data_IF_606301970179
#
_entry.id   IF_606301970179
#
_cell.length_a   1.000
_cell.length_b   1.000
_cell.length_c   1.000
_cell.angle_alpha   90.00
_cell.angle_beta   90.00
_cell.angle_gamma   90.00
#
_symmetry.space_group_name_H-M   'P 1'
#
loop_
_entity.id
_entity.type
_entity.pdbx_description
1 polymer ?
#
# COMPACT_ATOMS: atom_id res chain seq x y z
N UNK A 1 -21.54 29.48 -11.78
CA UNK A 1 -21.62 28.76 -10.42
C UNK A 1 -20.67 28.06 -10.35
N UNK A 2 -19.77 27.66 -9.40
CA UNK A 2 -18.85 26.93 -8.93
C UNK A 2 -18.78 25.79 -8.77
N UNK A 3 -17.94 24.73 -9.18
CA UNK A 3 -18.03 23.13 -9.31
C UNK A 3 -18.49 22.56 -7.55
N UNK A 4 -19.49 22.24 -7.80
CA UNK A 4 -19.55 21.67 -6.33
C UNK A 4 -18.86 20.31 -5.98
N UNK A 5 -18.69 20.29 -4.77
CA UNK A 5 -18.04 19.31 -4.36
C UNK A 5 -18.05 17.34 -4.09
N UNK A 6 -18.31 16.74 -4.49
CA UNK A 6 -18.64 15.45 -4.10
C UNK A 6 -18.68 14.97 -2.96
N UNK A 7 -17.27 15.45 -2.23
CA UNK A 7 -17.22 14.83 -0.96
C UNK A 7 -16.07 15.65 0.06
N UNK A 8 -16.75 16.70 0.93
CA UNK A 8 -15.59 17.51 1.98
C UNK A 8 -15.65 16.56 3.14
N UNK A 9 -14.16 16.49 3.47
CA UNK A 9 -13.74 16.47 5.24
C UNK A 9 -12.78 17.23 5.56
N UNK A 10 -12.57 17.22 6.61
CA UNK A 10 -11.44 17.94 7.09
C UNK A 10 -10.04 17.28 7.75
N UNK A 11 -8.92 17.77 7.36
CA UNK A 11 -7.66 17.42 7.87
C UNK A 11 -6.52 18.21 8.08
N UNK A 12 -4.84 17.97 8.68
CA UNK A 12 -4.10 18.92 8.18
C UNK A 12 -3.50 18.00 6.88
N UNK A 13 -2.80 18.66 6.14
CA UNK A 13 -2.19 18.88 4.98
C UNK A 13 -0.60 19.40 5.28
N UNK A 14 0.00 17.57 4.70
CA UNK A 14 1.58 17.79 4.38
C UNK A 14 1.77 17.75 3.14
N UNK A 15 3.42 17.53 3.11
CA UNK A 15 3.48 17.36 1.71
C UNK A 15 5.11 16.81 2.36
N UNK A 16 5.57 16.03 1.67
CA UNK A 16 6.96 14.97 1.51
C UNK A 16 7.88 16.67 1.12
N UNK A 17 8.88 16.85 1.57
CA UNK A 17 10.22 17.87 1.34
C UNK A 17 10.68 16.78 -0.27
N UNK A 18 10.49 18.13 -1.18
CA UNK A 18 10.93 17.89 -2.26
C UNK A 18 12.42 17.82 -2.63
N UNK A 19 13.69 17.89 -1.49
CA UNK A 19 14.42 17.67 -1.34
C UNK A 19 15.36 16.72 -0.81
N UNK A 20 14.83 16.16 0.50
CA UNK A 20 15.15 15.09 1.25
C UNK A 20 14.30 13.80 0.52
N UNK A 21 13.25 13.88 0.09
CA UNK A 21 12.02 12.96 0.23
C UNK A 21 11.54 12.35 1.12
N UNK A 22 12.12 12.39 2.31
CA UNK A 22 11.70 11.80 3.48
C UNK A 22 11.10 12.78 4.50
N UNK A 23 11.42 13.60 4.53
CA UNK A 23 10.83 14.30 5.82
C UNK A 23 9.45 15.22 5.42
N UNK A 24 8.36 15.30 6.37
CA UNK A 24 7.23 15.48 5.91
C UNK A 24 7.20 16.77 6.42
N UNK A 25 6.90 17.83 5.78
CA UNK A 25 6.79 19.20 5.56
C UNK A 25 4.86 19.69 6.02
N UNK A 26 4.57 20.82 6.99
CA UNK A 26 3.40 21.19 7.25
C UNK A 26 2.83 21.89 5.99
N UNK A 27 1.55 21.89 5.28
CA UNK A 27 0.99 22.62 4.43
C UNK A 27 -0.03 23.25 4.69
N UNK A 28 -0.84 22.90 5.73
CA UNK A 28 -1.43 23.76 6.36
C UNK A 28 -1.09 24.35 7.80
N UNK A 29 -1.80 25.31 8.55
CA UNK A 29 -1.36 25.20 10.07
C UNK A 29 -2.63 25.21 10.68
N UNK A 30 -3.52 24.63 9.98
CA UNK A 30 -4.89 23.90 10.65
C UNK A 30 -5.68 23.13 10.09
N UNK A 31 -6.60 22.26 10.50
CA UNK A 31 -7.10 21.59 9.35
C UNK A 31 -8.23 22.58 8.67
N UNK A 32 -8.26 21.70 7.06
CA UNK A 32 -8.33 22.43 6.44
C UNK A 32 -9.71 21.44 5.47
N UNK A 33 -10.67 22.14 4.62
CA UNK A 33 -11.61 21.72 3.58
C UNK A 33 -10.52 21.00 2.77
N UNK A 34 -10.61 19.11 2.69
CA UNK A 34 -10.24 18.78 1.49
C UNK A 34 -11.46 18.59 0.97
N UNK A 35 -11.71 18.41 -0.89
CA UNK A 35 -12.44 18.29 -1.24
C UNK A 35 -12.50 17.38 -2.41
N UNK A 36 -13.12 16.18 -2.60
CA UNK A 36 -13.37 16.08 -4.50
C UNK A 36 -14.54 16.97 -5.00
N UNK A 37 -13.73 16.89 -6.41
CA UNK A 37 -14.40 18.13 -7.39
C UNK A 37 -14.42 16.58 -8.88
N UNK A 38 -15.74 16.76 -9.00
CA UNK A 38 -15.71 16.33 -11.10
C UNK A 38 -15.43 18.31 -11.57
N UNK A 39 -14.32 17.91 -12.67
CA UNK A 39 -14.15 19.12 -13.56
C UNK A 39 -14.92 18.61 -14.48
N UNK A 40 -15.95 19.02 -15.31
CA UNK A 40 -16.88 18.77 -16.49
C UNK A 40 -16.56 19.12 -17.76
N UNK A 41 -15.30 20.30 -17.30
CA UNK A 41 -14.66 21.17 -18.78
C UNK A 41 -13.56 20.08 -19.49
N UNK A 42 -12.68 19.17 -18.44
CA UNK A 42 -12.04 18.30 -18.63
C UNK A 42 -12.12 16.86 -18.68
N UNK A 43 -13.48 16.65 -18.23
CA UNK A 43 -13.90 15.38 -17.83
C UNK A 43 -12.96 14.44 -16.64
N UNK A 44 -12.74 14.92 -15.64
CA UNK A 44 -11.55 14.34 -15.00
C UNK A 44 -11.93 14.56 -13.54
N UNK A 45 -11.60 14.19 -12.67
CA UNK A 45 -11.73 13.94 -10.76
C UNK A 45 -10.23 14.55 -10.18
N UNK A 46 -10.80 15.77 -9.38
CA UNK A 46 -9.26 15.83 -8.36
C UNK A 46 -9.77 16.03 -7.20
N UNK A 47 -8.46 15.99 -5.97
CA UNK A 47 -8.67 16.28 -4.77
C UNK A 47 -8.06 18.31 -4.97
N UNK A 48 -9.02 18.86 -3.92
CA UNK A 48 -8.71 20.35 -3.88
C UNK A 48 -9.05 20.52 -2.51
N UNK A 49 -7.97 21.46 -1.82
CA UNK A 49 -7.80 22.06 -0.42
C UNK A 49 -7.29 23.51 -0.78
N UNK A 50 -7.90 24.47 0.06
CA UNK A 50 -7.30 25.71 0.65
C UNK A 50 -7.48 26.64 1.38
N UNK A 51 -6.40 27.19 1.67
CA UNK A 51 -5.71 27.59 3.00
C UNK A 51 -6.08 28.92 2.80
N UNK A 52 -6.99 29.63 3.10
CA UNK A 52 -7.30 31.36 3.13
C UNK A 52 -7.61 31.65 1.13
N UNK A 53 -6.33 31.73 0.74
CA UNK A 53 -6.32 32.29 -0.76
C UNK A 53 -5.22 31.56 -1.53
N UNK A 54 -4.63 30.39 -0.86
CA UNK A 54 -3.36 29.29 -1.01
C UNK A 54 -4.68 27.95 -1.21
N UNK A 55 -4.02 27.59 -3.09
CA UNK A 55 -4.03 26.15 -3.13
C UNK A 55 -3.20 25.38 -2.26
N UNK A 56 -3.84 24.43 -1.58
CA UNK A 56 -2.71 23.60 -0.60
C UNK A 56 -2.46 22.15 -1.10
N UNK A 57 -3.90 21.80 -1.81
CA UNK A 57 -3.74 20.26 -2.69
C UNK A 57 -4.44 20.39 -4.09
N UNK A 58 -3.89 20.63 -4.96
CA UNK A 58 -4.48 20.72 -6.29
C UNK A 58 -4.10 18.85 -7.19
N UNK A 59 -4.77 17.95 -6.95
CA UNK A 59 -4.13 16.60 -7.26
C UNK A 59 -5.16 16.17 -8.45
N UNK A 60 -4.83 15.84 -9.32
CA UNK A 60 -5.89 15.05 -10.42
C UNK A 60 -6.00 13.72 -10.08
N UNK A 61 -6.93 12.99 -9.92
CA UNK A 61 -6.96 12.02 -9.37
C UNK A 61 -6.61 10.59 -11.21
N UNK A 62 -5.78 9.55 -11.03
CA UNK A 62 -5.60 8.60 -12.31
C UNK A 62 -5.70 7.06 -11.62
N UNK A 63 -6.14 6.84 -12.68
CA UNK A 63 -6.68 5.13 -11.93
C UNK A 63 -5.28 4.20 -11.25
N UNK A 64 -4.03 4.51 -11.75
CA UNK A 64 -3.21 4.02 -10.94
C UNK A 64 -2.94 4.55 -9.60
N UNK A 65 -3.39 5.21 -9.08
CA UNK A 65 -3.05 6.09 -7.97
C UNK A 65 -3.50 5.26 -6.51
N UNK A 66 -2.91 5.35 -5.61
CA UNK A 66 -3.15 4.32 -4.43
C UNK A 66 -3.20 5.45 -3.54
N UNK A 67 -3.99 5.15 -2.43
CA UNK A 67 -4.08 5.95 -1.14
C UNK A 67 -3.20 4.43 -0.39
N UNK A 68 -2.48 5.60 0.93
CA UNK A 68 -1.58 4.24 1.55
C UNK A 68 -1.70 4.88 3.18
N UNK A 69 -2.57 3.93 3.75
CA UNK A 69 -2.92 4.23 5.55
C UNK A 69 -1.80 3.87 5.90
N UNK A 70 -0.76 4.86 6.56
CA UNK A 70 0.36 4.99 7.18
C UNK A 70 0.05 5.15 9.06
N UNK A 71 -0.82 5.27 9.51
CA UNK A 71 -0.85 5.46 10.70
C UNK A 71 -2.75 5.19 10.92
N UNK A 72 -3.06 5.42 12.17
CA UNK A 72 -4.37 5.39 12.34
C UNK A 72 -5.34 6.63 12.03
N UNK A 73 -4.35 7.40 11.59
CA UNK A 73 -5.21 8.65 11.29
C UNK A 73 -4.46 9.42 10.65
N UNK A 74 -3.72 8.46 9.68
CA UNK A 74 -3.05 9.18 8.85
C UNK A 74 -2.78 8.96 7.79
N UNK A 75 -2.85 9.60 6.38
CA UNK A 75 -2.75 8.34 5.06
C UNK A 75 -2.14 9.40 4.26
N UNK A 76 -1.89 9.24 2.97
CA UNK A 76 -0.69 9.39 1.58
C UNK A 76 -1.42 9.48 0.81
N UNK A 77 -0.87 9.63 -0.36
CA UNK A 77 -0.50 9.39 -1.66
C UNK A 77 0.40 10.26 -2.35
N UNK A 78 0.86 9.51 -4.36
CA UNK A 78 1.73 10.25 -4.46
C UNK A 78 1.41 10.74 -5.65
N UNK A 79 1.42 12.11 -6.08
CA UNK A 79 1.06 12.63 -7.20
C UNK A 79 2.25 12.64 -7.93
N UNK A 80 2.14 12.33 -9.42
CA UNK A 80 3.25 12.07 -10.04
C UNK A 80 3.50 13.67 -11.09
N UNK A 81 2.32 13.91 -10.90
CA UNK A 81 2.13 14.71 -12.49
C UNK A 81 2.45 16.39 -11.55
N UNK A 82 2.06 16.27 -10.28
CA UNK A 82 2.17 17.16 -9.20
C UNK A 82 4.27 17.04 -8.70
N UNK A 83 4.38 16.24 -9.18
CA UNK A 83 6.16 15.61 -8.28
C UNK A 83 5.89 15.95 -7.29
N UNK A 84 4.95 15.14 -5.94
CA UNK A 84 4.88 15.85 -4.94
C UNK A 84 4.28 14.30 -3.68
N UNK A 85 4.42 14.24 -2.73
CA UNK A 85 3.38 13.29 -2.00
C UNK A 85 2.77 14.15 -0.97
N UNK A 86 1.20 14.05 -0.99
CA UNK A 86 -0.16 14.66 -0.04
C UNK A 86 0.49 13.41 0.86
N UNK A 87 0.57 14.25 2.53
CA UNK A 87 -0.16 13.30 3.50
C UNK A 87 -1.31 14.34 4.41
N UNK A 88 -2.19 13.63 5.11
CA UNK A 88 -3.42 13.70 5.37
C UNK A 88 -3.44 13.69 6.80
N UNK A 89 -3.77 14.19 7.93
CA UNK A 89 -3.87 14.33 9.05
C UNK A 89 -5.40 14.21 9.79
N UNK A 90 -5.99 13.35 9.80
CA UNK A 90 -7.05 13.44 10.36
C UNK A 90 -7.72 13.28 11.82
N UNK A 91 -8.83 13.70 12.61
CA UNK A 91 -8.78 14.15 14.00
C UNK A 91 -9.42 12.74 14.19
N UNK A 92 -10.02 11.76 13.65
CA UNK A 92 -10.45 10.32 13.62
C UNK A 92 -9.97 9.68 12.73
N UNK A 93 -10.04 7.94 13.24
CA UNK A 93 -10.17 7.22 12.25
C UNK A 93 -10.87 6.90 11.38
N UNK A 94 -12.33 7.10 11.84
CA UNK A 94 -13.46 6.93 10.73
C UNK A 94 -13.19 8.16 10.09
N UNK A 95 -12.76 9.51 10.07
CA UNK A 95 -12.53 10.65 8.83
C UNK A 95 -11.96 9.98 7.51
N UNK A 96 -10.28 9.54 8.22
CA UNK A 96 -9.48 8.44 7.20
C UNK A 96 -10.06 7.41 6.67
N UNK A 97 -11.24 6.73 7.30
CA UNK A 97 -11.56 5.79 6.56
C UNK A 97 -12.32 5.98 5.81
N UNK A 98 -13.52 7.26 5.60
CA UNK A 98 -14.38 7.56 4.52
C UNK A 98 -13.50 8.24 3.98
N UNK A 99 -12.43 9.02 3.95
CA UNK A 99 -11.82 9.69 2.71
C UNK A 99 -11.24 8.47 1.86
N UNK A 100 -10.83 7.20 2.55
CA UNK A 100 -10.45 6.39 1.88
C UNK A 100 -11.43 5.67 0.98
N UNK A 101 -12.72 5.13 1.61
CA UNK A 101 -13.80 4.70 0.73
C UNK A 101 -14.22 6.06 -0.25
N UNK A 102 -14.45 7.02 -0.01
CA UNK A 102 -14.98 8.08 -1.15
C UNK A 102 -13.50 8.30 -2.03
N UNK A 103 -11.88 8.09 -1.82
CA UNK A 103 -10.63 7.91 -2.58
C UNK A 103 -10.99 6.69 -3.82
N UNK A 104 -11.54 5.14 -3.32
CA UNK A 104 -11.47 4.52 -4.34
C UNK A 104 -12.48 4.46 -4.98
N UNK A 105 -13.88 5.01 -4.55
CA UNK A 105 -15.43 5.31 -5.25
C UNK A 105 -15.00 6.16 -6.47
N UNK A 106 -14.14 7.61 -6.42
CA UNK A 106 -13.53 7.96 -7.61
C UNK A 106 -12.67 7.95 -7.97
N UNK A 107 -12.02 6.94 -7.91
CA UNK A 107 -10.74 6.21 -8.63
C UNK A 107 -11.05 5.55 -9.80
N UNK A 108 -12.56 4.70 -9.27
CA UNK A 108 -12.88 3.59 -10.59
C UNK A 108 -13.68 4.80 -11.03
N UNK A 109 -14.55 5.47 -10.92
CA UNK A 109 -15.00 6.32 -11.77
C UNK A 109 -14.62 7.40 -12.44
N UNK A 110 -12.99 7.43 -12.33
CA UNK A 110 -11.84 8.44 -13.04
C UNK A 110 -11.64 6.90 -14.17
N UNK A 111 -11.88 5.85 -13.73
CA UNK A 111 -11.28 4.49 -14.74
C UNK A 111 -13.18 4.69 -15.84
N UNK A 112 -14.09 5.15 -15.46
CA UNK A 112 -14.83 4.84 -16.51
C UNK A 112 -15.39 6.09 -17.40
N UNK A 113 -14.63 7.17 -16.52
CA UNK A 113 -15.29 8.65 -17.48
C UNK A 113 -13.70 8.12 -18.61
N UNK A 114 -12.63 7.44 -18.34
CA UNK A 114 -11.68 7.33 -19.62
C UNK A 114 -12.08 6.26 -20.30
N UNK A 115 -12.96 5.36 -19.66
CA UNK A 115 -13.15 3.91 -21.06
C UNK A 115 -14.20 4.99 -22.17
N UNK A 116 -14.90 5.87 -21.82
CA UNK A 116 -15.66 6.60 -22.14
C UNK A 116 -14.99 7.07 -23.37
N UNK A 117 -14.20 8.34 -23.31
CA UNK A 117 -13.70 9.12 -24.03
C UNK A 117 -12.69 8.39 -25.13
N UNK A 118 -12.61 6.69 -25.13
CA UNK A 118 -12.31 6.22 -25.99
C UNK A 118 -12.60 5.28 -27.12
N UNK A 119 -13.75 6.51 -27.64
CA UNK A 119 -14.46 6.46 -28.94
C UNK A 119 -14.28 7.75 -29.61
N UNK A 120 -13.14 8.14 -29.07
CA UNK A 120 -13.13 9.75 -30.21
C UNK A 120 -11.35 9.61 -29.75
N UNK A 121 -10.68 9.54 -30.90
CA UNK A 121 -8.98 10.20 -30.65
C UNK A 121 -9.11 11.52 -30.23
N UNK A 122 -8.27 11.49 -29.26
CA UNK A 122 -8.26 12.58 -28.31
C UNK A 122 -6.49 12.73 -27.48
N UNK A 123 -5.28 13.10 -28.26
CA UNK A 123 -4.39 13.68 -27.36
C UNK A 123 -4.19 13.87 -25.91
N UNK A 124 -3.39 13.32 -25.49
CA UNK A 124 -3.16 13.30 -23.66
C UNK A 124 -3.15 14.76 -23.64
N UNK A 125 -3.85 15.21 -22.08
CA UNK A 125 -3.92 16.59 -21.89
C UNK A 125 -2.81 16.68 -21.25
N UNK A 126 -1.92 17.02 -21.85
CA UNK A 126 -0.97 18.53 -20.84
C UNK A 126 -1.61 19.39 -20.46
N UNK A 127 -1.80 19.39 -19.37
CA UNK A 127 -2.18 20.72 -19.09
C UNK A 127 -0.91 21.78 -18.32
N UNK A 128 -0.79 22.42 -18.89
CA UNK A 128 0.12 23.82 -18.29
C UNK A 128 -0.40 24.33 -16.30
N UNK A 129 0.43 24.00 -15.77
CA UNK A 129 0.26 24.86 -13.72
C UNK A 129 1.69 25.11 -13.66
N UNK A 130 1.54 26.43 -14.33
CA UNK A 130 2.21 27.43 -13.22
C UNK A 130 1.33 28.87 -13.26
N UNK A 131 1.09 28.66 -11.98
CA UNK A 131 0.79 29.84 -11.28
C UNK A 131 0.98 30.24 -10.34
N UNK A 132 2.05 30.88 -9.97
CA UNK A 132 2.13 31.43 -9.08
C UNK A 132 2.60 32.98 -9.05
N UNK A 133 2.42 33.82 -8.08
CA UNK A 133 1.86 35.90 -8.11
C UNK A 133 3.03 35.80 -8.34
N UNK A 134 3.26 36.87 -9.22
CA UNK A 134 4.47 38.00 -9.49
C UNK A 134 3.96 39.23 -8.66
N UNK A 135 4.86 39.43 -7.89
CA UNK A 135 4.63 40.99 -6.87
C UNK A 135 5.40 41.84 -7.75
N UNK A 136 4.17 42.99 -7.77
CA UNK A 136 4.85 44.23 -8.50
C UNK A 136 6.04 44.45 -7.91
N UNK A 137 6.86 45.41 -9.05
CA UNK A 137 7.35 46.42 -9.23
C UNK A 137 7.96 46.85 -10.47
N UNK A 138 7.47 47.96 -10.49
CA UNK A 138 7.72 48.63 -11.80
C UNK A 138 8.99 49.23 -12.21
N UNK A 139 9.28 49.49 -13.80
CA UNK A 139 9.91 50.58 -14.03
C UNK A 139 9.73 49.84 -15.88
N UNK A 140 9.84 50.78 -17.06
CA UNK A 140 9.90 50.09 -18.15
C UNK A 140 11.19 50.17 -18.88
N UNK A 141 11.01 50.16 -20.09
CA UNK A 141 11.69 51.23 -21.51
C UNK A 141 11.20 50.28 -22.21
N UNK A 142 11.02 50.41 -23.41
CA UNK A 142 11.17 50.68 -24.99
C UNK A 142 11.90 49.44 -25.51
N UNK A 143 11.83 49.14 -26.53
CA UNK A 143 11.45 49.31 -27.85
C UNK A 143 11.90 48.22 -28.76
N UNK A 144 10.66 48.19 -30.23
CA UNK A 144 10.85 47.39 -31.53
C UNK A 144 11.67 46.46 -31.47
N UNK A 145 11.42 45.76 -32.64
CA UNK A 145 10.45 46.20 -33.97
C UNK A 145 10.51 44.37 -34.40
N UNK A 146 9.08 44.58 -35.43
CA UNK A 146 8.71 43.22 -36.26
C UNK A 146 10.11 42.56 -37.02
N UNK A 147 9.85 41.06 -37.96
CA UNK A 147 9.94 40.49 -39.08
C UNK A 147 9.97 38.62 -39.03
N UNK A 148 8.76 38.48 -39.20
CA UNK A 148 8.42 37.47 -40.56
C UNK A 148 9.74 36.15 -40.43
N UNK A 149 8.40 35.08 -40.20
CA UNK A 149 8.36 33.82 -40.77
C UNK A 149 9.85 33.19 -41.60
N UNK A 150 10.33 32.12 -41.27
CA UNK A 150 10.06 30.69 -41.93
C UNK A 150 11.05 29.51 -41.38
N UNK A 151 10.75 28.13 -41.69
CA UNK A 151 10.72 27.39 -40.50
C UNK A 151 11.58 26.12 -40.98
N UNK A 152 13.42 25.94 -40.52
CA UNK A 152 13.69 24.60 -40.69
C UNK A 152 15.22 24.51 -39.98
N UNK A 153 14.72 24.67 -38.45
CA UNK A 153 15.87 23.25 -38.49
C UNK A 153 15.45 22.81 -36.71
N UNK A 154 16.12 21.80 -36.50
CA UNK A 154 15.41 20.96 -35.05
C UNK A 154 16.68 19.82 -35.14
N UNK A 155 17.78 21.00 -33.92
CA UNK A 155 19.03 20.82 -33.52
C UNK A 155 18.46 19.95 -32.17
N UNK A 156 19.05 18.76 -31.98
CA UNK A 156 18.95 18.22 -30.55
C UNK A 156 20.04 18.88 -29.69
N UNK A 157 19.95 19.00 -28.10
CA UNK A 157 21.21 19.52 -27.58
C UNK A 157 22.11 18.31 -27.04
N UNK A 158 23.55 18.94 -27.64
CA UNK A 158 24.50 18.43 -27.22
C UNK A 158 24.75 18.04 -26.10
N UNK A 159 25.17 17.07 -25.58
CA UNK A 159 25.46 16.45 -24.23
C UNK A 159 26.98 16.20 -24.53
N UNK A 160 27.53 17.65 -23.94
CA UNK A 160 28.90 17.59 -23.36
C UNK A 160 29.98 16.97 -22.83
N UNK A 161 31.01 16.04 -23.36
CA UNK A 161 31.83 14.95 -22.39
C UNK A 161 33.14 15.85 -22.25
N UNK A 162 32.96 15.09 -20.94
CA UNK A 162 34.83 15.68 -20.24
C UNK A 162 34.95 14.88 -19.29
N UNK A 163 35.67 13.94 -18.24
CA UNK A 163 37.15 13.53 -18.65
C UNK A 163 37.63 12.86 -18.33
N UNK A 164 38.60 11.57 -19.09
CA UNK A 164 39.58 10.79 -18.79
C UNK A 164 39.77 10.48 -17.18
N UNK A 165 39.44 9.30 -17.07
CA UNK A 165 40.89 8.47 -16.50
C UNK A 165 41.80 8.47 -15.36
N UNK A 166 41.17 7.88 -14.00
CA UNK A 166 42.11 7.26 -13.35
C UNK A 166 41.34 5.82 -12.34
N UNK A 167 42.31 4.44 -12.19
CA UNK A 167 41.49 3.36 -11.18
C UNK A 167 42.38 2.15 -11.81
N UNK A 168 43.70 2.07 -11.59
CA UNK A 168 44.40 1.07 -11.07
C UNK A 168 43.63 -0.20 -10.02
N UNK A 169 43.65 -1.60 -10.39
CA UNK A 169 42.83 -2.74 -9.70
C UNK A 169 43.53 -3.03 -8.55
N UNK A 170 42.71 -2.95 -7.82
CA UNK A 170 42.59 -3.71 -6.25
C UNK A 170 41.36 -4.15 -5.57
N UNK A 171 40.67 -5.07 -6.03
CA UNK A 171 38.85 -5.87 -4.89
C UNK A 171 39.50 -6.97 -4.79
N UNK A 172 39.65 -8.02 -3.54
CA UNK A 172 39.35 -9.11 -3.90
C UNK A 172 38.18 -9.65 -3.97
N UNK A 173 37.78 -10.96 -4.68
CA UNK A 173 36.54 -11.10 -5.11
C UNK A 173 36.18 -12.21 -3.14
N UNK A 174 35.00 -12.26 -3.29
CA UNK A 174 34.50 -13.76 -2.71
C UNK A 174 32.97 -13.68 -3.32
N UNK A 175 33.18 -15.24 -3.95
CA UNK A 175 32.13 -16.01 -4.37
C UNK A 175 30.94 -16.56 -3.63
N UNK A 176 30.07 -16.06 -3.89
CA UNK A 176 28.69 -17.36 -3.23
C UNK A 176 29.22 -18.91 -2.81
N UNK A 177 27.95 -18.56 -1.63
CA UNK A 177 27.88 -20.95 -1.87
C UNK A 177 26.35 -20.83 -1.77
N UNK A 178 25.69 -21.70 -2.22
CA UNK A 178 24.80 -22.11 -2.30
C UNK A 178 24.19 -23.32 -1.42
N UNK A 179 23.24 -23.63 -0.70
CA UNK A 179 22.89 -24.29 0.02
C UNK A 179 23.54 -26.11 0.70
N UNK A 180 23.18 -26.25 1.49
CA UNK A 180 23.25 -27.59 2.47
C UNK A 180 22.30 -28.81 1.74
N UNK A 181 23.20 -29.68 1.64
CA UNK A 181 23.13 -31.42 1.64
C UNK A 181 23.12 -31.91 3.01
N UNK A 182 22.41 -32.51 3.62
CA UNK A 182 22.33 -34.00 4.26
C UNK A 182 23.53 -33.88 5.92
N UNK A 183 21.97 -34.14 6.76
CA UNK A 183 21.50 -35.63 7.53
C UNK A 183 22.34 -35.39 8.98
N UNK A 184 21.68 -35.79 10.16
CA UNK A 184 22.32 -36.73 11.06
C UNK A 184 23.09 -35.84 12.29
N UNK A 185 23.16 -36.07 13.19
CA UNK A 185 22.41 -36.72 14.64
C UNK A 185 22.49 -36.53 15.70
N UNK A 186 21.86 -36.68 17.23
CA UNK A 186 21.57 -37.04 18.43
C UNK A 186 22.80 -35.88 19.31
N UNK A 187 21.61 -35.25 20.27
CA UNK A 187 22.11 -35.12 21.32
C UNK A 187 22.27 -34.24 22.36
N UNK A 188 21.21 -34.43 23.71
CA UNK A 188 20.58 -33.88 24.76
C UNK A 188 21.53 -32.83 25.22
N UNK A 189 21.31 -32.02 25.76
CA UNK A 189 21.39 -31.57 27.47
C UNK A 189 20.92 -29.37 28.08
N UNK A 190 20.38 -29.28 28.13
CA UNK A 190 19.91 -28.24 28.85
C UNK A 190 20.68 -28.26 30.05
N UNK A 191 21.71 -27.03 30.57
CA UNK A 191 20.92 -26.01 31.53
C UNK A 191 20.70 -24.50 31.58
N UNK A 192 20.15 -23.89 31.81
CA UNK A 192 19.90 -22.24 32.71
C UNK A 192 21.19 -22.14 33.73
N UNK A 193 21.72 -20.78 33.97
CA UNK A 193 21.42 -20.08 35.27
C UNK A 193 21.09 -18.89 34.64
N UNK A 194 20.30 -18.57 36.27
CA UNK A 194 19.81 -17.13 35.86
C UNK A 194 20.98 -15.97 36.34
N UNK A 195 20.63 -14.45 36.63
CA UNK A 195 21.51 -13.39 36.13
C UNK A 195 22.21 -12.96 37.41
N UNK A 196 23.11 -12.02 37.39
CA UNK A 196 23.56 -11.27 38.79
C UNK A 196 24.55 -10.23 37.62
N UNK A 197 24.20 -9.11 38.62
CA UNK A 197 24.43 -7.51 38.63
C UNK A 197 25.42 -7.57 38.42
N UNK A 198 26.42 -5.61 38.52
CA UNK A 198 27.58 -5.19 39.25
C UNK A 198 28.03 -4.43 38.27
N UNK A 199 27.73 -2.66 37.57
CA UNK A 199 28.11 -1.50 39.13
C UNK A 199 29.49 -1.00 37.85
N UNK A 200 28.89 0.43 38.03
CA UNK A 200 30.24 1.26 37.41
C UNK A 200 30.13 2.90 36.73
N UNK A 201 29.00 3.81 37.32
CA UNK A 201 29.96 4.85 37.91
C UNK A 201 30.09 6.29 36.43
N UNK A 202 29.08 6.77 36.11
CA UNK A 202 29.02 8.40 37.10
C UNK A 202 29.61 9.47 35.80
N UNK A 203 29.80 10.35 36.12
CA UNK A 203 28.80 11.79 36.18
C UNK A 203 29.02 12.95 35.35
N UNK A 204 27.40 13.95 35.16
CA UNK A 204 27.58 15.35 34.72
C UNK A 204 26.28 15.73 34.54
N UNK A 205 25.83 16.77 36.01
CA UNK A 205 24.92 17.76 36.41
C UNK A 205 24.29 18.78 34.80
N UNK A 206 23.20 18.94 34.91
CA UNK A 206 22.47 19.49 35.48
C UNK A 206 22.07 20.55 35.38
N UNK A 207 20.38 20.94 36.05
CA UNK A 207 19.83 22.11 35.97
C UNK A 207 18.43 22.57 35.06
N UNK A 208 17.44 22.76 35.06
CA UNK A 208 16.49 22.86 36.16
C UNK A 208 14.98 23.71 35.60
N UNK A 209 14.20 23.50 36.51
CA UNK A 209 12.73 24.46 36.68
C UNK A 209 11.92 24.43 35.39
N UNK A 210 10.25 23.52 35.78
CA UNK A 210 9.83 23.78 37.19
C UNK A 210 8.36 23.60 36.83
N UNK A 211 7.60 23.21 37.51
CA UNK A 211 5.94 23.05 37.98
C UNK A 211 5.08 22.25 36.84
N UNK A 212 4.18 21.33 37.77
CA UNK A 212 3.68 21.25 39.39
C UNK A 212 2.71 20.09 39.42
N UNK A 213 3.12 19.27 40.43
CA UNK A 213 1.86 18.67 41.08
C UNK A 213 0.59 17.96 40.58
N UNK A 214 -0.04 16.77 40.83
CA UNK A 214 -0.13 16.04 42.33
C UNK A 214 -0.53 14.28 41.91
N UNK A 215 0.08 13.08 42.22
CA UNK A 215 0.98 13.04 43.83
C UNK A 215 0.11 11.67 44.40
N UNK A 216 0.40 10.32 44.30
CA UNK A 216 -0.60 9.59 44.81
C UNK A 216 0.54 8.37 45.05
N UNK A 217 1.72 8.44 45.99
CA UNK A 217 2.56 7.49 46.30
C UNK A 217 3.09 6.67 46.76
N UNK A 218 2.51 5.37 47.49
CA UNK A 218 2.91 4.69 48.58
C UNK A 218 4.35 4.63 49.05
N UNK A 219 4.66 4.93 50.17
CA UNK A 219 5.92 4.91 51.20
C UNK A 219 5.96 3.72 51.59
N UNK A 220 6.86 2.35 51.16
CA UNK A 220 7.27 1.29 52.41
C UNK A 220 8.38 1.99 53.42
N UNK A 221 7.90 2.29 54.42
CA UNK A 221 9.43 2.32 55.45
C UNK A 221 9.35 1.48 56.20
N UNK A 222 10.66 0.25 56.03
CA UNK A 222 11.19 -0.44 57.56
C UNK A 222 11.54 -0.16 57.98
N UNK A 223 11.53 0.17 59.46
CA UNK A 223 12.10 0.17 60.83
C UNK A 223 12.00 -0.82 62.00
N UNK A 224 12.48 -1.43 62.44
CA UNK A 224 11.80 -2.62 63.39
C UNK A 224 11.84 -1.89 65.03
N UNK A 225 11.72 -3.05 65.48
CA UNK A 225 11.02 -3.40 66.99
C UNK A 225 10.45 -2.25 67.76
N UNK A 226 9.27 -3.14 68.47
CA UNK A 226 9.21 -4.10 69.53
C UNK A 226 8.52 -4.90 70.41
N UNK A 227 8.69 -5.99 70.96
CA UNK A 227 7.59 -6.85 71.31
C UNK A 227 6.19 -6.84 71.96
N UNK A 228 4.81 -7.76 71.85
CA UNK A 228 4.21 -7.69 72.64
C UNK A 228 3.56 -9.38 72.12
N UNK A 229 3.54 -10.11 73.00
CA UNK A 229 3.00 -10.99 73.06
C UNK A 229 1.13 -11.59 72.73
N UNK A 230 0.81 -11.99 71.42
CA UNK A 230 -0.64 -12.99 71.86
C UNK A 230 -0.62 -13.29 70.51
N UNK A 231 -0.64 -15.21 70.65
CA UNK A 231 -0.85 -15.75 69.61
C UNK A 231 -2.60 -16.06 69.93
N UNK A 232 -3.02 -15.63 68.70
CA UNK A 232 -4.39 -15.72 68.55
C UNK A 232 -4.52 -16.00 67.32
N UNK A 233 -5.49 -17.31 67.01
CA UNK A 233 -5.55 -18.19 65.64
C UNK A 233 -5.73 -17.29 64.39
N UNK A 234 -5.97 -15.39 64.62
CA UNK A 234 -6.54 -14.47 63.60
C UNK A 234 -5.30 -14.44 62.41
N UNK A 235 -4.25 -14.54 62.87
CA UNK A 235 -2.91 -13.52 61.49
C UNK A 235 -3.00 -14.56 60.91
N UNK A 236 -2.87 -15.59 60.38
CA UNK A 236 -2.74 -16.33 59.47
C UNK A 236 -3.57 -16.43 58.26
N UNK A 237 -4.78 -16.02 59.11
CA UNK A 237 -6.00 -15.74 58.00
C UNK A 237 -5.79 -14.92 56.77
N UNK A 238 -5.05 -13.45 57.26
CA UNK A 238 -4.83 -12.40 56.98
C UNK A 238 -3.71 -12.53 55.74
N UNK A 239 -2.36 -12.79 56.26
CA UNK A 239 -1.37 -13.23 55.32
C UNK A 239 -1.69 -14.23 54.32
N UNK A 240 -2.27 -15.58 54.38
CA UNK A 240 -2.91 -16.05 53.73
C UNK A 240 -3.67 -15.51 52.14
N UNK A 241 -4.92 -14.49 52.82
CA UNK A 241 -5.39 -14.06 51.65
C UNK A 241 -4.69 -13.07 51.08
N UNK A 242 -3.11 -12.44 51.95
CA UNK A 242 -2.60 -11.39 50.89
C UNK A 242 -1.71 -12.29 50.40
N UNK A 243 -1.26 -13.02 50.53
CA UNK A 243 -0.57 -14.63 49.28
C UNK A 243 -1.19 -14.80 48.36
N UNK A 244 -2.87 -15.23 48.76
CA UNK A 244 -3.36 -15.55 47.48
C UNK A 244 -4.38 -14.22 46.71
N UNK A 245 -3.72 -12.99 47.40
CA UNK A 245 -4.24 -11.85 46.01
C UNK A 245 -3.30 -11.48 45.28
N UNK A 246 -2.12 -11.75 45.79
CA UNK A 246 -0.25 -11.46 45.34
C UNK A 246 -0.19 -12.67 43.88
N UNK A 247 -0.30 -14.04 44.93
CA UNK A 247 -0.77 -15.29 43.39
C UNK A 247 -1.75 -15.16 42.60
N UNK A 248 -2.72 -14.21 42.66
CA UNK A 248 -3.49 -14.14 41.63
C UNK A 248 -2.97 -12.76 40.52
N UNK A 249 -2.80 -12.16 41.20
CA UNK A 249 -1.95 -10.55 40.86
C UNK A 249 -1.31 -11.62 39.72
N UNK A 250 -0.04 -12.04 40.46
CA UNK A 250 1.18 -12.72 39.83
C UNK A 250 1.23 -13.95 38.18
N UNK A 251 -0.24 -14.35 38.44
CA UNK A 251 -0.74 -15.55 37.59
C UNK A 251 -1.60 -14.03 36.55
N UNK A 252 -1.99 -13.31 36.68
CA UNK A 252 -2.65 -12.08 35.64
C UNK A 252 -1.30 -11.53 34.64
N UNK A 253 -0.67 -11.09 35.79
CA UNK A 253 0.70 -10.74 34.75
C UNK A 253 1.28 -11.70 34.22
N UNK A 254 1.90 -13.11 34.07
CA UNK A 254 1.80 -13.71 33.71
C UNK A 254 0.95 -14.56 32.47
N UNK A 255 -0.12 -14.60 32.52
CA UNK A 255 -1.05 -14.32 31.25
C UNK A 255 -0.79 -13.07 30.52
N UNK A 256 -0.70 -12.05 30.90
CA UNK A 256 -0.26 -10.79 29.63
C UNK A 256 0.73 -11.08 29.48
N UNK A 257 2.00 -11.30 30.53
CA UNK A 257 3.88 -11.50 29.70
C UNK A 257 3.87 -12.32 28.47
N UNK A 258 2.99 -13.68 28.77
CA UNK A 258 2.75 -14.84 27.79
C UNK A 258 1.77 -14.11 26.59
N UNK A 259 0.71 -13.52 26.80
CA UNK A 259 0.11 -12.77 25.84
C UNK A 259 1.12 -12.08 24.69
N UNK A 260 2.33 -10.98 25.24
CA UNK A 260 2.89 -9.79 24.83
C UNK A 260 3.64 -10.61 23.98
N UNK A 261 4.73 -12.04 25.07
CA UNK A 261 5.65 -12.66 23.80
C UNK A 261 5.05 -13.18 22.93
N UNK A 262 3.88 -13.31 22.62
CA UNK A 262 3.00 -14.33 21.44
C UNK A 262 3.13 -13.05 20.30
N UNK A 263 2.55 -11.56 21.08
CA UNK A 263 2.68 -10.36 19.93
C UNK A 263 4.05 -10.69 19.38
N UNK A 264 5.04 -10.19 19.91
CA UNK A 264 6.34 -10.40 19.41
C UNK A 264 6.61 -11.40 18.53
N UNK A 265 6.20 -12.47 18.78
CA UNK A 265 6.27 -13.91 17.99
C UNK A 265 6.10 -13.55 16.41
N UNK A 266 4.21 -13.03 16.29
CA UNK A 266 3.80 -12.73 15.59
C UNK A 266 4.26 -11.63 14.26
N UNK A 267 4.68 -10.36 15.07
CA UNK A 267 5.21 -9.08 14.62
C UNK A 267 6.48 -9.21 13.94
N UNK A 268 7.50 -10.50 14.28
CA UNK A 268 8.66 -10.72 13.89
C UNK A 268 8.71 -11.93 12.95
N UNK A 269 7.15 -12.76 12.85
CA UNK A 269 6.86 -13.18 11.71
C UNK A 269 6.35 -12.90 11.03
N UNK A 270 5.68 -11.74 10.95
CA UNK A 270 5.34 -10.24 9.88
C UNK A 270 6.11 -9.59 9.20
N UNK A 271 7.73 -9.34 10.19
CA UNK A 271 8.52 -8.37 9.78
C UNK A 271 9.40 -9.70 8.85
N UNK A 272 9.84 -10.57 9.27
CA UNK A 272 9.97 -11.64 7.98
C UNK A 272 9.64 -11.81 6.79
N UNK A 273 8.09 -11.78 7.09
CA UNK A 273 7.43 -11.95 5.34
C UNK A 273 7.54 -11.23 4.81
N UNK A 274 7.54 -10.03 4.82
CA UNK A 274 7.88 -8.52 4.89
C UNK A 274 9.08 -8.57 4.22
N UNK A 275 10.47 -8.36 4.64
CA UNK A 275 11.55 -8.60 4.42
C UNK A 275 11.53 -9.78 3.02
N UNK A 276 11.49 -10.74 3.12
CA UNK A 276 11.20 -12.02 1.88
C UNK A 276 10.39 -10.84 0.87
N UNK A 277 9.53 -10.65 0.63
CA UNK A 277 8.91 -9.95 -0.51
C UNK A 277 9.29 -8.46 -0.41
N UNK A 278 10.04 -7.72 0.35
CA UNK A 278 11.00 -6.64 -0.27
C UNK A 278 11.91 -7.13 -1.05
N UNK A 279 12.78 -8.33 -0.72
CA UNK A 279 13.68 -8.80 -1.66
C UNK A 279 13.54 -9.55 -2.78
N UNK A 280 12.22 -10.06 -2.72
CA UNK A 280 11.58 -10.36 -3.73
C UNK A 280 11.04 -9.29 -4.77
N UNK A 281 10.96 -8.07 -4.64
CA UNK A 281 10.39 -6.73 -5.15
C UNK A 281 11.51 -6.15 -6.15
N UNK A 282 12.56 -6.74 -5.17
CA UNK A 282 13.99 -5.64 -5.33
C UNK A 282 14.45 -6.20 -6.29
N UNK A 283 14.54 -7.95 -6.78
CA UNK A 283 15.41 -8.47 -7.31
C UNK A 283 14.70 -8.58 -9.04
N UNK A 284 12.91 -8.77 -8.93
CA UNK A 284 11.68 -8.12 -9.99
C UNK A 284 12.10 -7.09 -10.57
N UNK A 285 12.01 -5.46 -9.41
CA UNK A 285 12.64 -4.49 -10.11
C UNK A 285 14.37 -4.39 -11.39
N UNK A 286 14.81 -5.52 -10.49
CA UNK A 286 16.60 -5.53 -11.16
C UNK A 286 16.34 -6.17 -12.36
N UNK A 287 16.01 -7.46 -12.54
CA UNK A 287 15.34 -7.89 -13.76
C UNK A 287 14.88 -7.12 -14.81
N UNK A 288 13.57 -6.33 -13.72
CA UNK A 288 12.86 -5.74 -15.11
C UNK A 288 13.67 -4.09 -16.03
N UNK A 289 14.88 -4.32 -15.48
CA UNK A 289 16.02 -2.88 -15.83
C UNK A 289 16.44 -3.35 -16.77
N UNK A 290 16.75 -4.49 -16.82
CA UNK A 290 17.49 -5.40 -17.69
C UNK A 290 16.82 -5.65 -18.74
N UNK A 291 15.27 -6.24 -18.91
CA UNK A 291 14.77 -6.38 -20.11
C UNK A 291 14.14 -5.27 -20.79
N UNK A 292 14.17 -4.05 -19.50
CA UNK A 292 13.80 -2.63 -20.45
C UNK A 292 15.30 -2.12 -21.18
N UNK A 293 16.38 -2.40 -20.89
CA UNK A 293 17.54 -2.31 -21.56
C UNK A 293 17.83 -3.11 -22.99
N UNK A 294 17.29 -4.32 -22.79
CA UNK A 294 17.35 -5.34 -23.66
C UNK A 294 16.15 -4.85 -24.68
N UNK A 295 14.95 -4.11 -24.88
CA UNK A 295 13.84 -3.86 -25.16
C UNK A 295 14.41 -2.48 -25.94
N UNK A 296 15.05 -1.66 -24.94
CA UNK A 296 16.05 -0.37 -25.86
C UNK A 296 16.56 -0.85 -27.15
N UNK A 297 18.00 -1.68 -26.67
CA UNK A 297 18.55 -1.95 -27.94
C UNK A 297 17.99 -3.03 -28.86
N UNK A 298 17.20 -4.16 -28.66
CA UNK A 298 15.94 -4.01 -30.15
C UNK A 298 15.63 -2.77 -30.79
N UNK A 299 14.68 -1.91 -29.99
CA UNK A 299 14.36 -0.81 -30.58
C UNK A 299 15.57 0.22 -31.38
N UNK A 300 16.56 0.13 -30.93
CA UNK A 300 17.89 0.82 -31.55
C UNK A 300 18.18 0.16 -32.73
N UNK A 301 17.92 -1.37 -32.74
CA UNK A 301 18.60 -2.04 -33.94
C UNK A 301 17.49 -1.96 -34.91
N UNK A 302 15.75 -2.05 -34.70
CA UNK A 302 15.00 -1.83 -35.80
C UNK A 302 15.27 -0.40 -36.17
N UNK A 303 15.63 0.93 -35.78
CA UNK A 303 15.51 2.12 -36.19
C UNK A 303 16.73 2.52 -37.17
N UNK A 304 17.78 1.71 -36.81
CA UNK A 304 18.22 1.27 -37.51
C UNK A 304 18.50 0.50 -39.25
N UNK A 305 17.86 -0.16 -39.09
CA UNK A 305 17.07 -1.26 -39.78
C UNK A 305 16.06 -0.01 -41.11
N UNK A 306 14.86 0.38 -40.86
CA UNK A 306 14.24 1.37 -41.10
C UNK A 306 14.92 2.34 -41.21
N UNK A 307 15.82 2.95 -41.23
CA UNK A 307 16.70 3.87 -41.78
C UNK A 307 17.15 3.79 -42.71
N UNK A 308 17.95 2.55 -43.10
CA UNK A 308 18.75 1.91 -43.47
C UNK A 308 17.75 1.05 -45.05
N UNK A 309 16.49 1.19 -45.12
CA UNK A 309 15.33 0.79 -46.04
C UNK A 309 14.82 2.22 -46.16
N UNK A 310 14.54 3.32 -45.75
CA UNK A 310 14.13 4.54 -46.35
C UNK A 310 15.43 5.14 -46.68
N UNK A 311 16.65 4.47 -46.99
CA UNK A 311 18.23 4.98 -47.45
C UNK A 311 18.26 4.24 -48.81
N UNK A 312 17.72 2.64 -48.54
CA UNK A 312 17.70 2.51 -49.76
C UNK A 312 16.77 2.55 -50.82
N UNK A 313 15.15 2.71 -50.66
CA UNK A 313 14.33 3.47 -51.07
C UNK A 313 14.56 5.01 -51.86
N UNK A 314 15.26 5.29 -51.15
CA UNK A 314 15.43 6.82 -51.85
C UNK A 314 16.33 6.55 -52.88
N UNK A 315 16.94 5.63 -52.60
CA UNK A 315 18.29 5.36 -53.90
C UNK A 315 18.30 4.80 -54.90
N UNK A 316 16.40 3.97 -54.73
CA UNK A 316 16.26 2.83 -55.48
C UNK A 316 15.02 3.35 -56.74
N UNK A 317 14.62 5.37 -56.51
CA UNK A 317 13.81 5.78 -56.72
C UNK A 317 14.01 6.42 -58.24
N UNK A 318 15.37 6.35 -58.90
CA UNK A 318 15.34 6.80 -59.86
C UNK A 318 15.45 5.72 -61.62
N UNK A 319 14.43 4.46 -61.14
CA UNK A 319 14.53 4.06 -62.21
C UNK A 319 13.35 2.79 -62.19
N UNK A 320 12.36 2.95 -62.08
CA UNK A 320 11.37 1.83 -61.85
C UNK A 320 10.00 2.10 -62.07
N UNK A 321 9.51 2.80 -63.08
CA UNK A 321 7.60 2.99 -63.49
C UNK A 321 7.59 1.92 -64.41
N UNK A 322 7.05 0.49 -63.31
CA UNK A 322 6.07 -0.47 -63.98
C UNK A 322 5.69 -1.74 -62.83
N UNK A 323 6.57 -1.31 -61.42
CA UNK A 323 6.34 -2.39 -60.18
C UNK A 323 5.29 -2.01 -59.02
N UNK A 324 4.81 -0.69 -59.04
CA UNK A 324 4.12 -0.17 -58.20
C UNK A 324 2.35 -1.22 -58.13
N UNK A 325 1.75 -1.83 -58.82
CA UNK A 325 0.41 -2.72 -58.65
C UNK A 325 0.64 -4.35 -58.30
N UNK A 326 1.59 -4.55 -57.97
CA UNK A 326 1.62 -6.16 -57.01
C UNK A 326 2.06 -5.65 -55.68
N UNK A 327 2.67 -4.56 -55.35
CA UNK A 327 3.57 -4.97 -54.03
C UNK A 327 2.05 -4.07 -53.41
N UNK A 328 0.78 -3.09 -53.69
CA UNK A 328 0.21 -2.73 -53.48
C UNK A 328 -1.35 -3.66 -52.86
N UNK A 329 -0.95 -4.51 -54.16
CA UNK A 329 -2.40 -5.12 -54.37
C UNK A 329 -1.22 -6.64 -53.07
N UNK A 330 -0.27 -7.21 -52.75
CA UNK A 330 0.08 -8.15 -52.07
C UNK A 330 -0.82 -7.28 -50.54
N UNK A 331 -0.12 -5.80 -50.03
CA UNK A 331 -0.42 -5.21 -48.88
C UNK A 331 -2.03 -5.19 -48.62
N UNK A 332 -2.93 -5.31 -49.63
CA UNK A 332 -4.61 -5.21 -49.81
C UNK A 332 -4.42 -6.24 -48.92
N UNK A 333 -4.04 -7.84 -49.63
CA UNK A 333 -4.04 -8.93 -49.22
C UNK A 333 -3.72 -9.48 -47.85
N UNK A 334 -2.20 -8.56 -47.61
CA UNK A 334 -1.91 -8.65 -46.15
C UNK A 334 -3.14 -8.40 -44.71
N UNK A 335 -3.13 -7.25 -45.48
CA UNK A 335 -4.40 -6.71 -44.71
C UNK A 335 -5.63 -7.09 -44.66
N UNK A 336 -6.37 -8.17 -45.81
CA UNK A 336 -7.67 -8.72 -45.82
C UNK A 336 -7.24 -9.75 -44.38
N UNK A 337 -6.70 -10.67 -44.58
CA UNK A 337 -5.66 -11.42 -43.62
C UNK A 337 -5.45 -11.21 -42.24
N UNK A 338 -5.16 -9.95 -41.92
CA UNK A 338 -5.02 -9.45 -40.45
C UNK A 338 -6.09 -9.28 -40.12
N UNK A 339 -7.07 -8.56 -41.06
CA UNK A 339 -8.46 -8.19 -40.39
C UNK A 339 -9.58 -9.20 -40.25
N UNK A 340 -9.26 -10.66 -41.38
CA UNK A 340 -9.91 -11.74 -40.97
C UNK A 340 -9.55 -12.89 -39.93
N UNK A 341 -8.31 -12.77 -39.76
CA UNK A 341 -7.46 -12.99 -38.17
C UNK A 341 -8.11 -12.63 -36.64
N UNK A 342 -7.98 -10.91 -36.88
CA UNK A 342 -8.48 -10.25 -35.53
C UNK A 342 -9.92 -10.96 -35.41
N UNK A 343 -10.48 -10.97 -36.47
CA UNK A 343 -12.06 -11.38 -36.21
C UNK A 343 -12.07 -12.53 -35.69
N UNK A 344 -11.35 -13.50 -35.97
CA UNK A 344 -11.49 -14.87 -35.68
C UNK A 344 -11.14 -15.05 -34.40
N UNK A 345 -9.82 -13.96 -33.84
CA UNK A 345 -9.49 -14.30 -32.36
C UNK A 345 -10.59 -13.83 -31.35
N UNK A 346 -11.08 -12.40 -32.19
CA UNK A 346 -12.30 -12.00 -31.72
C UNK A 346 -13.41 -12.75 -31.31
N UNK A 347 -13.88 -13.27 -32.40
CA UNK A 347 -15.14 -14.45 -31.97
C UNK A 347 -14.25 -15.55 -30.81
N UNK A 348 -13.16 -16.05 -31.14
CA UNK A 348 -12.87 -17.03 -30.39
C UNK A 348 -12.51 -16.49 -28.69
N UNK A 349 -12.51 -14.88 -28.84
CA UNK A 349 -12.10 -14.33 -27.32
C UNK A 349 -13.62 -14.52 -26.75
N UNK A 350 -14.85 -14.00 -27.22
CA UNK A 350 -15.90 -13.98 -27.20
C UNK A 350 -16.93 -15.31 -26.81
N UNK A 351 -16.42 -16.30 -27.12
CA UNK A 351 -16.58 -18.13 -26.86
C UNK A 351 -16.37 -18.68 -25.90
N UNK A 352 -14.89 -17.99 -25.28
CA UNK A 352 -14.22 -18.32 -24.08
C UNK A 352 -14.61 -17.38 -22.86
N UNK A 353 -15.51 -16.29 -23.23
CA UNK A 353 -16.03 -15.73 -22.15
C UNK A 353 -17.20 -15.76 -21.60
N UNK A 354 -17.67 -16.62 -23.22
CA UNK A 354 -19.33 -17.27 -22.41
C UNK A 354 -18.96 -18.46 -21.88
N UNK A 355 -18.17 -19.43 -22.20
CA UNK A 355 -17.92 -20.48 -21.41
C UNK A 355 -17.19 -20.59 -19.80
N UNK A 356 -16.09 -19.49 -19.71
CA UNK A 356 -15.64 -18.84 -18.77
C UNK A 356 -16.97 -18.49 -17.28
N UNK A 357 -18.04 -17.37 -18.00
CA UNK A 357 -19.14 -17.71 -17.38
C UNK A 357 -20.01 -18.53 -16.98
N UNK A 358 -20.31 -19.35 -18.43
CA UNK A 358 -21.06 -20.95 -17.60
C UNK A 358 -20.18 -21.36 -16.76
N UNK A 359 -18.62 -21.98 -16.63
CA UNK A 359 -18.17 -22.82 -16.15
C UNK A 359 -17.98 -21.78 -14.67
N UNK A 360 -18.11 -20.68 -14.27
CA UNK A 360 -18.48 -20.01 -12.70
C UNK A 360 -19.58 -20.36 -12.42
N UNK A 361 -20.71 -19.74 -13.39
CA UNK A 361 -22.20 -20.49 -13.07
C UNK A 361 -22.25 -21.36 -12.09
N UNK A 362 -21.89 -22.59 -12.80
CA UNK A 362 -21.75 -24.50 -12.68
C UNK A 362 -20.99 -24.36 -10.95
N UNK A 363 -19.64 -23.27 -11.18
CA UNK A 363 -19.33 -23.84 -9.85
C UNK A 363 -19.38 -22.91 -8.62
N UNK A 364 -20.65 -21.88 -8.97
CA UNK A 364 -21.30 -21.54 -7.77
C UNK A 364 -22.41 -22.27 -7.74
N UNK A 365 -23.21 -22.77 -8.27
CA UNK A 365 -24.61 -23.63 -8.07
C UNK A 365 -23.73 -25.03 -7.26
N UNK A 366 -23.18 -25.49 -7.96
CA UNK A 366 -22.15 -26.61 -7.02
C UNK A 366 -21.78 -26.11 -5.67
N UNK A 367 -20.92 -24.56 -5.27
CA UNK A 367 -20.63 -24.26 -3.61
C UNK A 367 -21.81 -24.00 -3.30
N UNK A 368 -23.06 -23.38 -3.57
CA UNK A 368 -24.58 -23.39 -3.00
C UNK A 368 -24.90 -24.71 -2.44
N UNK A 369 -25.00 -26.14 -3.61
CA UNK A 369 -25.62 -26.95 -2.58
C UNK A 369 -24.82 -27.85 -1.81
N UNK A 370 -23.47 -28.06 -2.44
CA UNK A 370 -22.66 -28.23 -1.15
C UNK A 370 -22.50 -27.51 0.02
N UNK A 371 -23.02 -26.10 0.03
CA UNK A 371 -23.38 -25.46 1.30
C UNK A 371 -24.95 -26.02 1.82
N UNK A 372 -25.84 -26.06 0.67
CA UNK A 372 -27.28 -26.43 1.60
C UNK A 372 -27.30 -27.25 2.17
N UNK A 373 -26.59 -28.99 1.44
CA UNK A 373 -26.10 -29.84 1.92
C UNK A 373 -25.44 -30.01 3.25
N UNK A 374 -24.30 -29.29 3.80
CA UNK A 374 -24.08 -29.08 5.08
C UNK A 374 -24.77 -28.43 5.96
N UNK A 375 -25.63 -27.78 5.91
CA UNK A 375 -26.76 -26.93 6.49
C UNK A 375 -28.40 -27.66 6.73
N UNK A 376 -28.26 -28.95 5.78
CA UNK A 376 -29.07 -30.47 5.94
C UNK A 376 -29.02 -30.83 7.19
N UNK A 377 -27.62 -31.52 6.64
CA UNK A 377 -26.72 -32.14 7.78
C UNK A 377 -26.50 -31.74 9.49
N UNK A 378 -26.13 -30.19 9.51
CA UNK A 378 -26.31 -29.40 10.79
C UNK A 378 -27.73 -29.81 11.45
N UNK A 379 -28.56 -29.15 10.74
CA UNK A 379 -29.92 -29.81 10.78
C UNK A 379 -30.59 -30.81 11.39
N UNK A 380 -29.93 -31.90 11.06
CA UNK A 380 -30.46 -33.15 11.23
C UNK A 380 -29.49 -33.67 12.92
N UNK A 381 -28.07 -32.87 12.60
CA UNK A 381 -27.85 -33.36 14.00
C UNK A 381 -28.39 -32.39 15.06
N UNK A 382 -28.67 -31.40 14.93
CA UNK A 382 -29.47 -30.64 15.74
C UNK A 382 -30.83 -31.17 16.62
N UNK A 383 -31.56 -31.93 15.40
CA UNK A 383 -32.72 -32.41 15.78
C UNK A 383 -32.28 -33.69 16.34
N UNK A 384 -31.44 -34.35 16.13
CA UNK A 384 -30.82 -35.29 17.18
C UNK A 384 -30.65 -35.11 18.45
N UNK A 385 -29.68 -33.76 18.44
CA UNK A 385 -29.74 -33.28 19.64
C UNK A 385 -30.22 -32.78 20.87
N UNK A 386 -31.77 -32.31 20.38
CA UNK A 386 -33.02 -32.10 20.82
C UNK A 386 -33.36 -33.31 21.13
N UNK A 387 -33.86 -34.20 20.81
CA UNK A 387 -34.12 -35.61 21.04
C UNK A 387 -33.62 -36.47 21.82
N UNK A 388 -32.41 -36.22 22.00
CA UNK A 388 -31.14 -37.06 22.68
C UNK A 388 -31.42 -35.95 24.29
N UNK A 389 -31.31 -34.74 24.25
CA UNK A 389 -31.94 -33.56 25.93
C UNK A 389 -33.19 -34.29 25.95
N UNK A 390 -34.49 -34.26 25.34
CA UNK A 390 -35.65 -34.28 25.91
C UNK A 390 -35.83 -35.78 26.48
N UNK A 391 -35.62 -37.29 25.94
CA UNK A 391 -34.54 -38.08 26.33
C UNK A 391 -34.27 -38.15 27.68
N UNK A 392 -33.05 -37.74 27.89
CA UNK A 392 -32.49 -37.03 29.52
C UNK A 392 -33.49 -36.39 30.24
N UNK A 393 -34.36 -35.31 29.71
CA UNK A 393 -35.05 -34.76 30.56
C UNK A 393 -35.88 -35.88 31.18
N UNK A 394 -36.83 -36.61 30.51
CA UNK A 394 -38.10 -37.46 30.71
C UNK A 394 -36.96 -38.46 31.45
N UNK A 395 -35.87 -38.81 31.71
CA UNK A 395 -35.62 -39.59 32.56
C UNK A 395 -35.17 -39.07 33.89
N UNK A 396 -34.65 -37.81 33.87
CA UNK A 396 -34.37 -36.79 35.49
C UNK A 396 -36.01 -36.88 35.83
N UNK A 397 -37.29 -36.92 35.05
CA UNK A 397 -38.30 -36.65 35.49
C UNK A 397 -39.11 -38.06 36.03
N UNK A 398 -38.72 -38.86 35.63
CA UNK A 398 -38.78 -40.32 36.25
C UNK A 398 -37.99 -40.53 37.39
N UNK A 399 -36.68 -40.03 37.74
CA UNK A 399 -35.97 -40.17 39.07
C UNK A 399 -36.81 -39.37 40.17
N UNK A 400 -36.84 -37.98 39.77
CA UNK A 400 -37.33 -37.01 40.41
C UNK A 400 -39.06 -37.63 41.08
N UNK A 401 -39.51 -38.81 40.08
CA UNK A 401 -40.88 -38.81 40.58
C UNK A 401 -40.76 -40.48 40.65
N UNK A 402 -40.32 -40.68 41.39
CA UNK A 402 -40.80 -42.25 41.50
C UNK A 402 -42.22 -42.47 41.89
N UNK A 403 -42.84 -43.36 40.90
CA UNK A 403 -44.04 -44.11 40.86
C UNK A 403 -44.48 -44.38 42.23
N UNK A 404 -45.53 -43.43 43.08
CA UNK A 404 -46.11 -43.81 44.12
C UNK A 404 -46.57 -45.31 44.07
N UNK A 405 -45.68 -46.57 44.28
CA UNK A 405 -46.27 -48.00 44.66
C UNK A 405 -47.84 -47.79 45.60
N UNK A 406 -48.72 -47.97 44.81
CA UNK A 406 -49.63 -48.52 45.38
C UNK A 406 -49.54 -50.44 45.65
#
# INVERSE_FOLDING_TARGET
MGEQPIFTCQAHVFHIDPKTKRTWITASMKAVNVSFFYDSSRNLYRIISVEGTKAVINSTITPSMTFTQTSQKFGQWSDVRANTVYGLGFSSEAELTKFVEKFQEVKEATKNAMKSANGSNAVTPTTSANTSPISGRAVGSMQNDNTNIDPHTVEPPNLSNTNTQNANPDSPSHKLLNTLDGKQDIGSATPSPQPSMVIGAAPVTGGGSAGGNVGGGITISSGGSIVGMHTGPGAGATAEQQLKYENERLKMALAQSCANAKKWEIELATLKNNNIRLTSALQESTANVDEWKRQLHTYKEENIRLKREMELMRVGGSGASAAGGATEDELRREVAALKARTETLQAELLQHEIELKTANMNLREKCNDQTLAKMSELNVLFAKSLSDLYAVQKDMENVIHPAKCT
#
